data_IF_251341338063
#
_entry.id   IF_251341338063
#
_cell.length_a   1.000
_cell.length_b   1.000
_cell.length_c   1.000
_cell.angle_alpha   90.00
_cell.angle_beta   90.00
_cell.angle_gamma   90.00
#
_symmetry.space_group_name_H-M   'P 1'
#
loop_
_entity.id
_entity.type
_entity.pdbx_description
1 polymer ?
#
# COMPACT_ATOMS: atom_id res chain seq x y z
N UNK A 1 -34.18 8.83 3.55
CA UNK A 1 -33.51 7.82 4.70
C UNK A 1 -32.61 6.67 3.84
N UNK A 2 -33.52 6.03 2.74
CA UNK A 2 -32.87 4.89 2.13
C UNK A 2 -31.82 5.42 0.99
N UNK A 3 -31.56 6.20 0.50
CA UNK A 3 -30.85 6.57 -0.56
C UNK A 3 -29.72 6.95 -0.12
N UNK A 4 -29.71 7.93 1.11
CA UNK A 4 -28.70 8.05 1.77
C UNK A 4 -27.46 7.34 2.84
N UNK A 5 -28.60 6.03 3.09
CA UNK A 5 -28.12 5.00 3.49
C UNK A 5 -27.38 4.02 2.32
N UNK A 6 -27.58 4.21 1.05
CA UNK A 6 -26.99 3.14 0.24
C UNK A 6 -25.80 4.05 -0.45
N UNK A 7 -25.70 5.53 0.21
CA UNK A 7 -24.62 6.15 -0.19
C UNK A 7 -23.71 6.07 0.29
N UNK A 8 -24.07 5.99 2.25
CA UNK A 8 -23.15 5.83 3.00
C UNK A 8 -22.24 4.48 2.40
N UNK A 9 -23.25 3.58 2.51
CA UNK A 9 -22.49 1.88 1.90
C UNK A 9 -21.59 1.84 0.90
N UNK A 10 -21.64 2.76 0.01
CA UNK A 10 -20.78 2.87 -1.11
C UNK A 10 -19.46 3.53 -0.89
N UNK A 11 -19.59 4.55 0.14
CA UNK A 11 -18.33 4.84 0.45
C UNK A 11 -17.97 4.56 1.34
N UNK A 12 -18.25 3.67 2.38
CA UNK A 12 -17.67 2.96 2.96
C UNK A 12 -16.90 1.66 2.16
N UNK A 13 -17.61 0.98 1.90
CA UNK A 13 -16.98 0.13 0.97
C UNK A 13 -15.50 0.46 0.35
N UNK A 14 -15.99 1.87 -0.85
CA UNK A 14 -14.60 2.52 -1.56
C UNK A 14 -13.34 2.75 -0.06
N UNK A 15 -13.51 3.57 0.70
CA UNK A 15 -12.79 3.75 1.47
C UNK A 15 -11.86 2.75 2.25
N UNK A 16 -12.78 1.31 2.76
CA UNK A 16 -11.90 0.57 3.37
C UNK A 16 -11.11 -0.29 2.26
N UNK A 17 -11.67 -0.33 1.07
CA UNK A 17 -10.59 -1.03 0.39
C UNK A 17 -9.34 -0.02 -0.13
N UNK A 18 -9.31 0.90 -0.37
CA UNK A 18 -8.58 1.93 -0.02
C UNK A 18 -7.49 1.72 1.20
N UNK A 19 -8.10 1.65 2.01
CA UNK A 19 -7.34 0.96 3.50
C UNK A 19 -6.43 -0.47 3.36
N UNK A 20 -7.25 -1.10 3.17
CA UNK A 20 -7.02 -2.68 2.68
C UNK A 20 -6.04 -3.03 1.82
N UNK A 21 -5.67 -1.69 0.77
CA UNK A 21 -4.49 -2.21 -0.27
C UNK A 21 -3.51 -0.78 0.30
N UNK A 22 -3.30 -0.44 0.95
CA UNK A 22 -2.39 1.06 1.19
C UNK A 22 -2.12 0.32 2.71
N UNK A 23 -2.86 0.31 3.40
CA UNK A 23 -2.02 -0.31 5.10
C UNK A 23 -0.74 -1.04 4.75
N UNK A 24 -0.65 -1.95 3.90
CA UNK A 24 0.31 -2.98 3.85
C UNK A 24 1.39 -1.95 3.25
N UNK A 25 1.55 -1.62 2.35
CA UNK A 25 2.92 -0.24 1.61
C UNK A 25 3.13 0.35 2.88
N UNK A 26 2.23 1.43 3.97
CA UNK A 26 3.08 1.86 4.70
C UNK A 26 3.49 1.25 5.97
N UNK A 27 3.35 -0.02 6.29
CA UNK A 27 3.98 -0.82 6.98
C UNK A 27 4.98 -1.63 6.51
N UNK A 28 5.29 -1.67 5.16
CA UNK A 28 6.37 -2.19 4.90
C UNK A 28 7.94 -1.67 4.73
N UNK A 29 7.03 -0.28 3.90
CA UNK A 29 7.89 0.91 3.74
C UNK A 29 8.73 1.13 4.76
N UNK A 30 8.29 1.39 6.46
CA UNK A 30 8.90 1.59 7.55
C UNK A 30 9.50 0.48 7.91
N UNK A 31 9.37 -1.06 7.46
CA UNK A 31 10.07 -2.21 8.16
C UNK A 31 11.38 -2.35 7.84
N UNK A 32 12.30 -1.73 8.65
CA UNK A 32 13.87 -2.12 8.41
C UNK A 32 14.50 -3.48 8.13
N UNK A 33 13.36 -4.11 9.31
CA UNK A 33 14.01 -5.88 8.91
C UNK A 33 13.50 -6.39 7.64
N UNK A 34 12.89 -5.65 6.96
CA UNK A 34 12.66 -6.54 5.31
C UNK A 34 13.76 -6.06 4.47
N UNK A 35 14.47 -4.85 4.68
CA UNK A 35 15.02 -4.16 3.88
C UNK A 35 16.45 -5.05 4.29
N UNK A 36 16.93 -5.24 5.76
CA UNK A 36 18.04 -6.05 5.76
C UNK A 36 18.23 -7.44 5.37
N UNK A 37 16.43 -8.16 5.47
CA UNK A 37 16.70 -9.43 5.43
C UNK A 37 16.13 -9.68 3.30
N UNK A 38 16.04 -8.29 2.61
CA UNK A 38 16.17 -8.43 1.51
C UNK A 38 17.75 -8.09 0.93
N UNK A 39 18.25 -7.54 1.24
CA UNK A 39 19.49 -7.57 0.96
C UNK A 39 20.87 -8.00 1.31
N UNK A 40 20.47 -8.99 2.38
CA UNK A 40 20.95 -10.80 2.32
C UNK A 40 20.65 -11.14 1.03
N UNK A 41 19.11 -11.69 0.91
CA UNK A 41 18.37 -12.38 -0.06
C UNK A 41 19.30 -12.01 -1.34
N UNK A 42 19.19 -11.18 -1.86
CA UNK A 42 19.95 -10.12 -2.92
C UNK A 42 21.19 -10.21 -3.07
N UNK A 43 22.52 -10.61 -2.08
CA UNK A 43 23.60 -10.28 -1.86
C UNK A 43 24.12 -8.50 -2.15
N UNK A 44 23.40 -7.84 -1.50
CA UNK A 44 23.84 -6.51 -1.37
C UNK A 44 24.97 -6.14 -0.83
N UNK A 45 26.22 -5.96 -1.88
CA UNK A 45 27.34 -5.41 -1.44
C UNK A 45 27.77 -4.01 -1.47
N UNK A 46 27.17 -3.20 -0.39
CA UNK A 46 27.10 -2.06 0.10
C UNK A 46 27.76 -1.49 1.37
N UNK A 47 28.36 -1.16 1.59
CA UNK A 47 29.49 -0.61 3.07
C UNK A 47 27.73 0.27 3.64
N UNK A 48 27.83 0.12 4.94
CA UNK A 48 26.76 0.71 5.88
C UNK A 48 25.51 0.91 4.96
N UNK A 49 24.72 -0.13 4.48
CA UNK A 49 23.64 -0.55 3.85
C UNK A 49 22.29 -0.16 4.84
N UNK A 50 22.36 -0.71 5.97
CA UNK A 50 21.60 -0.36 6.92
C UNK A 50 21.61 0.90 8.06
N UNK A 51 22.67 1.55 7.79
CA UNK A 51 22.68 3.39 7.98
C UNK A 51 21.88 4.02 6.76
N UNK A 52 22.28 3.48 5.29
CA UNK A 52 21.90 4.45 4.45
C UNK A 52 20.43 4.35 4.28
N UNK A 53 19.77 2.66 4.54
CA UNK A 53 17.95 2.64 4.88
C UNK A 53 17.82 3.54 6.05
N UNK A 54 18.77 3.44 7.05
CA UNK A 54 18.06 4.50 8.22
C UNK A 54 18.09 5.71 7.94
N UNK A 55 18.74 6.11 7.39
CA UNK A 55 18.13 7.52 6.36
C UNK A 55 17.36 8.29 5.70
N UNK A 56 17.44 6.76 4.75
CA UNK A 56 16.17 6.94 3.34
C UNK A 56 14.79 6.78 4.02
N UNK A 57 14.58 6.21 5.94
CA UNK A 57 13.69 5.77 6.60
C UNK A 57 12.89 7.57 6.87
N UNK A 58 14.53 7.94 8.11
CA UNK A 58 13.89 9.25 8.44
C UNK A 58 13.78 10.56 7.09
N UNK A 59 14.04 10.45 6.18
CA UNK A 59 14.01 10.88 5.06
C UNK A 59 12.61 10.92 4.68
N UNK A 60 12.06 9.62 4.34
CA UNK A 60 10.45 9.83 4.38
C UNK A 60 9.60 10.05 5.34
N UNK A 61 10.01 9.98 6.64
CA UNK A 61 9.41 10.47 7.51
C UNK A 61 9.33 12.09 7.96
N UNK A 62 10.71 12.75 6.97
CA UNK A 62 10.53 14.05 7.28
C UNK A 62 11.47 14.54 8.23
N UNK A 63 12.12 14.10 8.98
CA UNK A 63 13.27 14.07 10.12
C UNK A 63 14.46 14.21 9.65
N UNK A 64 14.82 13.76 8.29
CA UNK A 64 16.24 14.02 8.26
C UNK A 64 16.64 14.45 6.71
N UNK A 65 17.42 15.24 6.37
CA UNK A 65 17.94 15.35 4.42
C UNK A 65 18.45 13.89 4.23
N UNK A 66 18.54 13.77 2.69
CA UNK A 66 18.24 12.10 2.23
C UNK A 66 20.11 12.34 1.96
N UNK A 67 21.00 11.76 2.44
CA UNK A 67 22.39 11.79 2.33
C UNK A 67 22.70 10.40 1.54
N UNK A 68 24.29 10.09 1.55
CA UNK A 68 24.61 9.63 0.90
C UNK A 68 24.82 8.90 -0.71
N UNK A 69 23.43 9.45 -1.54
CA UNK A 69 23.07 9.54 -2.80
C UNK A 69 23.53 11.07 -3.79
N UNK A 70 23.93 10.56 -4.83
CA UNK A 70 24.05 11.96 -5.60
C UNK A 70 22.90 12.50 -6.13
N UNK A 71 23.26 14.09 -6.77
CA UNK A 71 22.49 15.12 -6.88
C UNK A 71 21.20 14.10 -7.65
N UNK A 72 21.46 13.04 -8.75
CA UNK A 72 20.20 12.68 -9.87
C UNK A 72 19.62 11.64 -8.87
N UNK A 73 20.01 11.00 -8.33
CA UNK A 73 19.23 9.96 -6.93
C UNK A 73 18.42 10.58 -6.34
N UNK A 74 18.96 12.04 -5.30
CA UNK A 74 18.70 12.58 -4.41
C UNK A 74 17.00 13.30 -5.14
N UNK A 75 17.43 14.08 -6.07
CA UNK A 75 16.33 14.22 -7.13
C UNK A 75 14.74 13.12 -7.20
N UNK A 76 15.66 12.08 -7.99
CA UNK A 76 14.42 11.33 -8.00
C UNK A 76 13.53 11.04 -6.17
N UNK A 77 14.64 10.63 -5.02
CA UNK A 77 13.99 10.05 -4.03
C UNK A 77 13.18 10.63 -3.43
N UNK A 78 13.29 12.27 -3.64
CA UNK A 78 12.49 13.58 -3.34
C UNK A 78 10.82 13.33 -4.03
N UNK A 79 10.62 13.02 -5.27
CA UNK A 79 9.83 12.59 -6.34
C UNK A 79 9.05 11.36 -5.91
N UNK A 80 10.11 10.91 -5.05
CA UNK A 80 9.38 9.30 -4.68
C UNK A 80 8.72 9.57 -3.15
N UNK A 81 9.71 10.30 -2.79
CA UNK A 81 8.83 10.80 -1.13
C UNK A 81 7.41 11.44 -1.08
N UNK A 82 7.49 12.52 -2.46
CA UNK A 82 6.22 13.18 -2.77
C UNK A 82 4.85 12.06 -2.92
N UNK A 83 5.50 10.65 -3.99
CA UNK A 83 4.52 10.24 -3.71
C UNK A 83 3.94 9.38 -3.36
N UNK A 84 4.69 8.98 -1.98
CA UNK A 84 4.41 7.97 -1.12
C UNK A 84 3.53 9.19 0.05
N UNK A 85 4.04 10.24 0.39
CA UNK A 85 3.03 11.19 1.19
C UNK A 85 1.68 11.23 0.19
N UNK A 86 1.78 11.26 -1.02
CA UNK A 86 -0.01 11.04 -1.31
C UNK A 86 -0.30 10.00 -1.30
N UNK A 87 0.00 8.81 -1.46
CA UNK A 87 -0.39 7.59 -0.71
C UNK A 87 -0.69 7.47 0.87
N UNK A 88 -0.04 7.97 1.70
CA UNK A 88 0.13 8.33 3.00
C UNK A 88 -1.18 9.13 3.30
N UNK A 89 -1.07 10.56 2.59
CA UNK A 89 -2.85 11.51 3.06
C UNK A 89 -4.13 10.71 2.16
N UNK A 90 -3.83 9.72 1.32
CA UNK A 90 -5.19 8.95 0.31
C UNK A 90 -5.44 8.19 2.01
N UNK A 91 -4.39 7.42 2.12
CA UNK A 91 -4.90 6.34 3.44
C UNK A 91 -5.59 6.87 4.98
N UNK A 92 -4.84 7.97 5.55
CA UNK A 92 -4.96 9.07 6.50
C UNK A 92 -6.84 9.25 5.97
N UNK A 93 -6.99 10.37 5.12
CA UNK A 93 -8.32 10.42 4.52
C UNK A 93 -9.47 9.03 4.77
N UNK A 94 -9.32 8.36 4.31
CA UNK A 94 -9.89 7.06 4.03
C UNK A 94 -9.84 6.49 5.42
N UNK A 95 -9.22 6.58 6.02
CA UNK A 95 -9.53 6.57 7.60
C UNK A 95 -10.35 6.77 8.61
N UNK A 96 -10.05 8.62 8.51
CA UNK A 96 -10.94 9.17 8.91
C UNK A 96 -12.25 9.41 8.32
N UNK A 97 -12.69 9.54 6.92
CA UNK A 97 -13.65 9.64 6.36
C UNK A 97 -14.68 7.78 6.27
N UNK A 98 -14.03 6.69 6.73
CA UNK A 98 -14.34 5.21 7.04
C UNK A 98 -14.92 5.76 8.42
N UNK A 99 -14.33 6.39 9.49
CA UNK A 99 -15.02 6.43 10.55
C UNK A 99 -15.86 7.66 11.00
N UNK A 100 -16.00 8.56 10.32
CA UNK A 100 -16.94 9.39 10.29
C UNK A 100 -18.39 8.57 9.26
N UNK A 101 -18.07 8.04 8.22
CA UNK A 101 -19.52 7.00 7.87
C UNK A 101 -19.79 5.98 8.45
N UNK A 102 -19.37 5.29 9.32
CA UNK A 102 -19.57 4.31 10.10
C UNK A 102 -20.05 4.75 11.42
N UNK A 103 -19.72 5.84 11.78
CA UNK A 103 -20.57 6.50 12.90
C UNK A 103 -21.78 7.25 12.53
N UNK A 104 -22.05 8.08 11.38
CA UNK A 104 -23.42 8.09 10.76
C UNK A 104 -24.06 7.00 10.58
N UNK A 105 -23.57 6.07 9.92
CA UNK A 105 -24.64 4.54 9.62
C UNK A 105 -24.95 4.30 11.23
N UNK A 106 -24.52 3.80 12.13
CA UNK A 106 -24.93 4.06 13.56
C UNK A 106 -26.11 4.57 14.03
N UNK A 107 -26.11 6.05 13.85
CA UNK A 107 -27.05 6.78 14.18
C UNK A 107 -28.27 7.17 13.71
N UNK A 108 -28.44 6.79 12.14
CA UNK A 108 -29.41 6.25 10.62
C UNK A 108 -29.91 5.26 11.58
N UNK A 109 -29.92 4.28 11.79
CA UNK A 109 -30.84 3.15 11.60
C UNK A 109 -29.56 1.93 12.87
N UNK A 110 -29.78 2.17 13.97
CA UNK A 110 -29.00 1.32 15.20
C UNK A 110 -29.41 -0.09 14.91
N UNK A 111 -30.90 -0.78 14.45
CA UNK A 111 -31.03 -2.02 14.31
C UNK A 111 -30.51 -2.67 13.12
N UNK A 112 -30.48 -1.61 11.70
CA UNK A 112 -29.57 -2.59 11.00
C UNK A 112 -27.80 -2.60 10.96
N UNK A 113 -27.35 -1.59 11.47
CA UNK A 113 -26.52 -1.06 11.76
C UNK A 113 -25.09 -2.29 11.73
N UNK A 114 -25.43 -3.42 12.79
CA UNK A 114 -24.25 -4.38 12.96
C UNK A 114 -24.55 -5.38 11.18
N UNK A 115 -25.94 -5.71 10.71
CA UNK A 115 -25.87 -6.07 9.50
C UNK A 115 -25.13 -5.84 8.24
N UNK A 116 -25.36 -4.27 8.24
CA UNK A 116 -24.76 -3.27 7.31
C UNK A 116 -23.44 -3.33 7.72
N UNK A 117 -22.92 -2.88 8.63
CA UNK A 117 -21.83 -3.14 8.91
C UNK A 117 -20.53 -4.49 8.59
N UNK A 118 -21.60 -5.55 8.13
CA UNK A 118 -20.79 -6.83 8.05
C UNK A 118 -20.86 -7.28 6.35
N UNK A 119 -22.17 -6.72 5.48
CA UNK A 119 -22.07 -6.38 4.78
C UNK A 119 -20.93 -5.60 3.69
N UNK A 120 -20.38 -4.48 4.60
CA UNK A 120 -19.71 -3.84 4.13
C UNK A 120 -18.43 -4.09 4.31
N UNK A 121 -17.83 -4.88 5.15
CA UNK A 121 -16.74 -5.63 5.63
C UNK A 121 -16.67 -6.78 4.17
N UNK A 122 -17.70 -7.22 3.96
CA UNK A 122 -17.56 -8.02 2.84
C UNK A 122 -17.34 -7.79 1.58
N UNK A 123 -18.26 -6.86 1.16
CA UNK A 123 -18.04 -6.24 0.42
C UNK A 123 -16.45 -5.01 0.02
N UNK A 124 -16.15 -4.82 0.91
CA UNK A 124 -14.52 -4.39 0.74
C UNK A 124 -13.37 -5.09 0.67
N UNK A 125 -13.58 -6.02 1.52
CA UNK A 125 -12.72 -7.23 1.23
C UNK A 125 -12.83 -8.20 0.17
N UNK A 126 -14.05 -8.37 -0.57
CA UNK A 126 -14.17 -8.73 -2.19
C UNK A 126 -14.14 -7.96 -3.26
N UNK A 127 -14.32 -6.58 -3.40
CA UNK A 127 -13.25 -5.77 -4.33
C UNK A 127 -12.10 -5.26 -3.77
N UNK A 128 -11.05 -5.29 -2.62
CA UNK A 128 -9.90 -5.57 -2.48
C UNK A 128 -9.34 -6.55 -2.84
N UNK A 129 -9.83 -8.27 -2.99
CA UNK A 129 -9.86 -9.36 -3.75
C UNK A 129 -9.73 -9.25 -4.77
N UNK A 130 -10.71 -8.61 -5.72
CA UNK A 130 -10.74 -8.57 -7.23
C UNK A 130 -9.43 -7.89 -7.22
N UNK A 131 -8.89 -6.46 -6.76
CA UNK A 131 -7.99 -5.62 -7.42
C UNK A 131 -6.72 -6.07 -7.20
N UNK A 132 -6.41 -7.11 -6.25
CA UNK A 132 -5.23 -7.76 -6.10
C UNK A 132 -5.39 -8.67 -7.29
N UNK A 133 -6.21 -9.78 -7.49
CA UNK A 133 -6.27 -10.39 -9.06
C UNK A 133 -5.34 -9.41 -10.32
N UNK A 134 -5.96 -8.52 -10.07
CA UNK A 134 -5.44 -7.78 -11.15
C UNK A 134 -3.77 -6.93 -11.15
N UNK A 135 -3.68 -6.77 -9.93
CA UNK A 135 -2.54 -6.44 -9.14
C UNK A 135 -1.57 -8.03 -9.93
N UNK A 136 -1.95 -9.04 -9.45
CA UNK A 136 -1.24 -10.13 -10.03
C UNK A 136 -0.89 -10.47 -11.18
N UNK A 137 -1.40 -9.92 -12.31
CA UNK A 137 -1.51 -9.66 -13.81
C UNK A 137 0.07 -8.88 -13.63
N UNK A 138 0.87 -8.12 -12.80
CA UNK A 138 1.75 -7.34 -13.16
C UNK A 138 2.75 -8.28 -13.01
N UNK A 139 3.05 -9.10 -12.53
CA UNK A 139 4.06 -9.96 -12.54
C UNK A 139 4.22 -10.79 -13.55
N UNK A 140 3.39 -11.01 -14.65
CA UNK A 140 3.99 -11.88 -15.83
C UNK A 140 5.20 -11.16 -16.60
N UNK A 141 5.35 -9.40 -16.29
CA UNK A 141 5.88 -8.86 -17.36
C UNK A 141 6.63 -7.91 -16.10
N UNK A 142 7.28 -7.71 -14.98
CA UNK A 142 7.75 -7.46 -13.80
C UNK A 142 8.11 -5.84 -14.34
N UNK A 143 9.23 -6.23 -14.88
CA UNK A 143 10.00 -5.00 -15.93
C UNK A 143 9.28 -4.51 -16.72
N UNK A 144 8.55 -4.99 -17.28
CA UNK A 144 7.40 -3.47 -18.64
C UNK A 144 6.72 -3.13 -17.60
N UNK A 145 5.88 -3.63 -16.57
CA UNK A 145 4.83 -3.17 -15.68
C UNK A 145 5.57 -2.31 -14.32
N UNK A 146 6.95 -2.09 -14.25
CA UNK A 146 7.84 -1.47 -13.45
C UNK A 146 8.08 -0.25 -14.17
N UNK A 147 8.72 -0.38 -15.57
CA UNK A 147 8.91 0.92 -16.50
C UNK A 147 7.56 1.86 -16.38
N UNK A 148 6.65 1.11 -16.90
CA UNK A 148 5.16 1.64 -17.01
C UNK A 148 5.12 2.15 -15.57
N UNK A 149 4.29 2.03 -14.35
CA UNK A 149 4.83 3.15 -13.32
C UNK A 149 5.25 3.70 -13.44
N UNK A 150 6.84 3.84 -13.77
CA UNK A 150 7.63 4.78 -13.27
C UNK A 150 7.15 6.10 -14.40
N UNK A 151 6.96 6.05 -15.65
CA UNK A 151 6.60 6.33 -16.59
C UNK A 151 5.19 7.64 -16.11
N UNK A 152 4.35 7.12 -15.35
CA UNK A 152 2.98 6.93 -14.97
C UNK A 152 3.49 8.15 -13.84
N UNK A 153 4.02 7.95 -13.26
CA UNK A 153 4.75 8.46 -12.12
C UNK A 153 5.57 9.45 -12.07
N UNK A 154 6.39 9.35 -12.33
CA UNK A 154 8.08 10.26 -13.08
C UNK A 154 7.90 10.39 -14.62
N UNK A 155 6.87 11.33 -15.08
CA UNK A 155 6.61 11.42 -16.68
C UNK A 155 7.99 12.40 -16.92
N UNK A 156 8.92 12.89 -16.24
CA UNK A 156 9.79 13.64 -16.66
C UNK A 156 11.87 12.99 -16.54
N UNK A 157 11.03 11.52 -16.14
CA UNK A 157 12.34 10.49 -16.61
C UNK A 157 13.29 10.66 -15.86
N UNK A 158 13.32 11.33 -14.99
CA UNK A 158 14.57 11.12 -13.44
C UNK A 158 14.40 9.66 -12.73
N UNK A 159 14.15 8.46 -13.71
CA UNK A 159 14.01 7.51 -12.33
C UNK A 159 15.33 6.09 -13.34
N UNK A 160 15.61 6.42 -14.07
CA UNK A 160 16.77 5.28 -14.65
C UNK A 160 18.09 6.26 -14.37
N UNK A 161 18.89 5.00 -13.65
CA UNK A 161 20.53 5.27 -13.12
C UNK A 161 21.22 3.69 -13.67
N UNK A 162 22.59 4.59 -13.57
CA UNK A 162 23.90 3.43 -14.18
C UNK A 162 23.18 2.20 -13.29
N UNK A 163 23.80 0.66 -13.44
CA UNK A 163 23.67 -0.50 -12.92
C UNK A 163 24.89 -0.24 -11.35
N UNK A 164 25.90 0.78 -11.73
CA UNK A 164 26.77 1.12 -10.60
C UNK A 164 26.47 2.06 -9.92
N UNK A 165 24.81 2.80 -10.18
CA UNK A 165 24.45 3.94 -9.17
C UNK A 165 24.03 3.27 -8.08
N UNK A 166 24.37 3.56 -6.74
CA UNK A 166 24.13 3.18 -5.17
C UNK A 166 22.32 3.12 -4.62
N UNK A 167 21.75 4.03 -5.61
CA UNK A 167 20.02 3.02 -5.91
C UNK A 167 19.87 2.36 -6.59
N UNK A 168 20.35 1.82 -7.36
CA UNK A 168 20.06 0.85 -8.46
C UNK A 168 20.94 -0.79 -7.12
N UNK A 169 22.28 -0.66 -6.91
CA UNK A 169 23.00 -1.59 -5.75
C UNK A 169 22.28 -1.74 -4.91
N UNK A 170 21.50 -0.97 -4.29
CA UNK A 170 20.51 -1.25 -2.88
C UNK A 170 19.53 -1.44 -3.21
N UNK A 171 18.36 -1.18 -4.44
CA UNK A 171 17.17 -1.43 -4.75
C UNK A 171 17.07 -2.27 -6.20
N UNK A 172 17.74 -3.19 -6.61
CA UNK A 172 17.37 -3.75 -7.73
C UNK A 172 15.88 -4.34 -8.32
N UNK A 173 15.67 -4.47 -9.45
CA UNK A 173 14.18 -5.05 -9.61
C UNK A 173 14.15 -6.21 -8.76
N UNK A 174 15.00 -6.89 -8.50
CA UNK A 174 14.33 -8.33 -7.55
C UNK A 174 13.74 -7.90 -6.24
N UNK A 175 14.60 -6.74 -5.83
CA UNK A 175 13.96 -5.74 -4.69
C UNK A 175 12.46 -5.71 -4.92
N UNK A 176 12.48 -4.91 -5.89
CA UNK A 176 10.89 -4.30 -5.94
C UNK A 176 10.06 -5.53 -6.55
N UNK A 177 9.95 -6.63 -7.04
CA UNK A 177 9.55 -7.55 -7.21
C UNK A 177 9.02 -8.40 -5.66
N UNK A 178 10.34 -8.42 -4.88
CA UNK A 178 9.87 -9.50 -4.01
C UNK A 178 8.77 -8.09 -2.38
N UNK A 179 9.44 -7.14 -2.91
CA UNK A 179 8.14 -5.85 -1.80
C UNK A 179 7.38 -5.88 -2.60
N UNK A 180 6.66 -5.55 -3.65
CA UNK A 180 5.50 -5.63 -4.44
C UNK A 180 4.98 -6.69 -3.94
N UNK A 181 5.39 -8.52 -4.21
CA UNK A 181 4.73 -9.49 -3.93
C UNK A 181 4.14 -9.27 -2.35
N UNK A 182 5.13 -8.79 -1.33
CA UNK A 182 4.51 -8.87 -0.33
C UNK A 182 3.75 -7.26 0.26
N UNK A 183 3.37 -6.76 -0.30
CA UNK A 183 2.32 -6.09 -0.61
C UNK A 183 1.03 -6.70 -0.95
N UNK A 184 1.68 -7.08 -2.23
CA UNK A 184 0.11 -7.70 -2.42
C UNK A 184 -0.20 -9.39 -1.77
N UNK A 185 0.40 -9.59 -1.23
CA UNK A 185 0.32 -11.21 -0.09
C UNK A 185 -0.39 -10.58 1.26
N UNK A 186 0.33 -9.44 2.16
CA UNK A 186 -0.17 -8.95 2.70
C UNK A 186 -1.94 -8.50 2.68
N UNK A 187 -2.02 -7.79 2.02
CA UNK A 187 -3.07 -6.67 1.46
C UNK A 187 -4.49 -8.26 0.81
N UNK A 188 -3.72 -9.45 0.60
CA UNK A 188 -4.44 -10.55 0.34
C UNK A 188 -5.14 -11.25 1.76
N UNK A 189 -3.73 -11.23 2.77
CA UNK A 189 -4.40 -11.81 4.15
C UNK A 189 -5.73 -10.25 4.58
N UNK A 190 -5.46 -9.67 4.70
CA UNK A 190 -6.15 -8.65 4.88
C UNK A 190 -7.89 -8.49 4.49
N UNK A 191 -8.04 -8.89 3.34
CA UNK A 191 -8.76 -8.59 2.50
C UNK A 191 -10.03 -10.03 2.46
N UNK A 192 -9.14 -10.70 2.66
CA UNK A 192 -9.75 -12.30 3.59
C UNK A 192 -10.20 -12.15 4.97
N UNK A 193 -9.05 -11.48 6.08
CA UNK A 193 -9.92 -11.09 6.88
C UNK A 193 -11.20 -10.17 7.19
N UNK A 194 -11.65 -9.70 6.12
CA UNK A 194 -12.42 -8.81 6.02
C UNK A 194 -13.63 -9.55 5.65
N UNK A 195 -13.73 -10.72 5.13
CA UNK A 195 -14.86 -11.35 4.19
C UNK A 195 -15.30 -12.83 5.41
N UNK A 196 -14.14 -12.90 6.49
CA UNK A 196 -14.69 -14.02 7.44
C UNK A 196 -15.81 -13.29 8.21
N UNK A 197 -16.18 -12.24 8.85
CA UNK A 197 -17.37 -12.21 9.58
C UNK A 197 -18.74 -12.70 9.16
N UNK A 198 -18.89 -12.12 7.97
CA UNK A 198 -19.95 -12.36 6.97
C UNK A 198 -20.21 -13.85 6.80
N UNK A 199 -18.81 -14.81 5.91
CA UNK A 199 -19.08 -15.77 6.03
C UNK A 199 -19.62 -16.63 6.71
N UNK A 200 -18.98 -16.32 8.51
CA UNK A 200 -19.02 -17.65 9.70
C UNK A 200 -20.93 -17.39 9.89
N UNK A 201 -21.26 -15.63 10.03
CA UNK A 201 -22.71 -15.47 10.22
C UNK A 201 -23.83 -16.21 9.01
N UNK A 202 -23.32 -16.35 7.65
CA UNK A 202 -24.03 -17.45 7.19
C UNK A 202 -23.73 -18.73 7.12
N UNK A 203 -22.85 -19.09 7.74
CA UNK A 203 -23.06 -20.82 8.56
C UNK A 203 -23.72 -20.90 9.67
N UNK A 204 -23.87 -19.60 10.43
CA UNK A 204 -24.65 -19.99 12.14
C UNK A 204 -25.99 -20.38 12.35
N UNK A 205 -26.48 -19.19 10.55
CA UNK A 205 -27.91 -18.80 10.68
C UNK A 205 -28.25 -20.35 9.30
N UNK A 206 -27.67 -21.21 9.27
CA UNK A 206 -28.37 -22.14 8.46
C UNK A 206 -28.34 -23.13 9.18
#
# INVERSE_FOLDING_TARGET
MKFLEKGILIFLVFFLTVVILTVPLRLLIFNQSYYSLQFERNNVDVEDKELIVANILAFFNGREQLNYFDENEQFHMNDVKQLLNKFFLALNLSLVLSFVLLASLFFIDKKTFVDNFLKVLFLSGLCSFVVILLLLLTLFNFSTTFDGFHKLFFSQGNYSFSPSSLLISLFSENFFKSFFLKIVFNSLILSIIFMTPQLVLNRIKK
#
